data_IF_143601868333
#
_entry.id   IF_143601868333
#
_cell.length_a   1.000
_cell.length_b   1.000
_cell.length_c   1.000
_cell.angle_alpha   90.00
_cell.angle_beta   90.00
_cell.angle_gamma   90.00
#
_symmetry.space_group_name_H-M   'P 1'
#
loop_
_entity.id
_entity.type
_entity.pdbx_description
1 polymer ?
#
# COMPACT_ATOMS: atom_id res chain seq x y z
N UNK A 1 -13.78 -22.75 15.16
CA UNK A 1 -13.58 -21.25 15.57
C UNK A 1 -14.21 -20.80 14.90
N UNK A 2 -14.36 -20.55 13.35
CA UNK A 2 -15.25 -19.95 12.31
C UNK A 2 -16.76 -19.92 12.93
N UNK A 3 -17.38 -21.07 13.54
CA UNK A 3 -18.75 -21.12 13.78
C UNK A 3 -19.08 -20.22 14.92
N UNK A 4 -18.07 -20.42 15.98
CA UNK A 4 -18.62 -19.49 17.09
C UNK A 4 -18.37 -18.29 16.46
N UNK A 5 -17.14 -17.24 15.44
CA UNK A 5 -16.98 -16.13 15.09
C UNK A 5 -18.45 -15.64 14.44
N UNK A 6 -19.70 -16.68 13.47
CA UNK A 6 -20.20 -16.52 12.86
C UNK A 6 -21.41 -16.03 13.61
N UNK A 7 -21.73 -17.09 15.23
CA UNK A 7 -22.69 -16.99 15.84
C UNK A 7 -22.48 -15.36 16.67
N UNK A 8 -21.31 -15.31 16.92
CA UNK A 8 -21.28 -14.19 17.98
C UNK A 8 -21.37 -12.85 17.22
N UNK A 9 -21.54 -12.55 15.89
CA UNK A 9 -21.73 -11.76 14.63
C UNK A 9 -23.16 -11.61 14.50
N UNK A 10 -23.71 -12.82 14.54
CA UNK A 10 -24.89 -12.77 14.40
C UNK A 10 -26.05 -12.64 16.07
N UNK A 11 -25.41 -12.43 17.03
CA UNK A 11 -25.98 -12.14 18.37
C UNK A 11 -25.76 -10.78 18.50
N UNK A 12 -24.62 -10.00 18.18
CA UNK A 12 -24.30 -8.61 17.65
C UNK A 12 -25.50 -7.57 17.07
N UNK A 13 -25.68 -8.78 15.54
CA UNK A 13 -26.84 -7.53 14.81
C UNK A 13 -28.28 -8.25 14.96
N UNK A 14 -28.50 -9.06 15.80
CA UNK A 14 -29.82 -9.49 16.76
C UNK A 14 -29.84 -8.68 18.00
N UNK A 15 -29.48 -8.29 18.55
CA UNK A 15 -29.41 -7.32 19.83
C UNK A 15 -29.21 -6.16 19.75
N UNK A 16 -28.63 -5.53 18.29
CA UNK A 16 -28.57 -3.73 18.05
C UNK A 16 -29.77 -3.60 17.36
N UNK A 17 -29.96 -4.73 16.47
CA UNK A 17 -31.60 -4.21 15.36
C UNK A 17 -32.97 -4.49 16.02
N UNK A 18 -32.83 -6.01 17.00
CA UNK A 18 -34.46 -5.99 17.56
C UNK A 18 -35.16 -5.87 19.02
N UNK A 19 -33.82 -5.04 19.28
CA UNK A 19 -33.52 -4.16 20.62
C UNK A 19 -34.89 -3.84 21.09
N UNK A 20 -35.75 -3.15 20.03
CA UNK A 20 -37.40 -2.53 20.63
C UNK A 20 -38.25 -3.35 20.31
N UNK A 21 -38.23 -4.55 19.80
CA UNK A 21 -39.23 -5.64 20.00
C UNK A 21 -39.73 -6.12 21.29
N UNK A 22 -40.87 -6.23 21.79
CA UNK A 22 -41.69 -6.57 23.00
C UNK A 22 -40.95 -7.69 23.85
N UNK A 23 -40.12 -8.24 22.75
CA UNK A 23 -39.71 -10.05 23.24
C UNK A 23 -38.12 -9.57 23.84
N UNK A 24 -37.62 -8.68 23.29
CA UNK A 24 -36.44 -7.90 23.68
C UNK A 24 -36.45 -7.24 25.17
N UNK A 25 -37.47 -6.53 25.41
CA UNK A 25 -37.31 -5.35 26.43
C UNK A 25 -37.52 -6.46 27.81
N UNK A 26 -37.53 -7.54 27.64
CA UNK A 26 -38.06 -8.02 28.84
C UNK A 26 -36.54 -9.17 28.72
N UNK A 27 -35.89 -9.64 27.79
CA UNK A 27 -34.63 -9.84 28.09
C UNK A 27 -33.66 -8.19 27.94
N UNK A 28 -34.39 -7.55 29.18
CA UNK A 28 -33.19 -6.48 29.27
C UNK A 28 -32.15 -6.75 29.05
N UNK A 29 -31.00 -6.66 27.89
CA UNK A 29 -29.70 -7.43 27.90
C UNK A 29 -28.35 -6.09 27.91
N UNK A 30 -28.34 -5.66 29.42
CA UNK A 30 -27.39 -4.90 29.71
C UNK A 30 -26.31 -5.52 29.91
N UNK A 31 -25.92 -7.23 30.14
CA UNK A 31 -24.96 -7.86 30.32
C UNK A 31 -23.64 -7.36 29.51
N UNK A 32 -24.13 -7.49 28.15
CA UNK A 32 -22.96 -7.43 26.84
C UNK A 32 -22.48 -6.63 26.33
N UNK A 33 -21.11 -5.82 26.88
CA UNK A 33 -21.50 -4.49 25.66
C UNK A 33 -20.44 -5.09 24.40
N UNK A 34 -20.91 -4.59 23.32
CA UNK A 34 -20.12 -4.68 21.50
C UNK A 34 -18.76 -4.02 21.96
N UNK A 35 -17.53 -4.86 21.69
CA UNK A 35 -16.61 -3.83 20.83
C UNK A 35 -16.03 -4.32 19.65
N UNK A 36 -17.45 -4.24 18.57
CA UNK A 36 -17.12 -3.87 17.34
C UNK A 36 -15.95 -3.23 16.21
N UNK A 37 -15.01 -3.38 16.06
CA UNK A 37 -14.03 -2.32 15.28
C UNK A 37 -14.69 -2.33 13.94
N UNK A 38 -14.81 -1.08 13.19
CA UNK A 38 -15.14 -0.69 11.93
C UNK A 38 -14.26 -1.77 10.70
N UNK A 39 -14.37 -2.42 10.29
CA UNK A 39 -13.51 -2.96 9.41
C UNK A 39 -12.79 -2.05 8.59
N UNK A 40 -11.24 -2.18 8.49
CA UNK A 40 -10.36 -1.35 7.46
C UNK A 40 -10.73 -1.30 6.37
N UNK A 41 -10.36 0.10 5.77
CA UNK A 41 -10.47 0.38 4.27
C UNK A 41 -9.80 -0.45 3.35
N UNK A 42 -10.38 -1.29 2.69
CA UNK A 42 -9.79 -1.91 1.66
C UNK A 42 -9.08 -0.87 0.54
N UNK A 43 -7.97 -1.33 0.43
CA UNK A 43 -7.47 0.09 -0.90
C UNK A 43 -7.77 -0.01 -2.03
N UNK A 44 -8.46 1.47 -2.37
CA UNK A 44 -8.94 1.51 -3.85
C UNK A 44 -8.04 1.48 -4.69
N UNK A 45 -6.75 1.37 -4.64
CA UNK A 45 -6.40 0.36 -5.91
C UNK A 45 -5.27 -0.34 -5.31
N UNK A 46 -5.27 -0.96 -6.17
CA UNK A 46 -3.75 -1.84 -5.72
C UNK A 46 -2.57 -1.37 -6.34
N UNK A 47 -1.94 -0.86 -4.98
CA UNK A 47 -0.32 -0.68 -5.30
C UNK A 47 0.31 -2.04 -5.68
N UNK A 48 0.35 -1.94 -6.62
CA UNK A 48 1.54 -3.20 -7.15
C UNK A 48 2.92 -2.92 -6.03
N UNK A 49 3.38 -3.95 -5.96
CA UNK A 49 4.51 -3.46 -5.32
C UNK A 49 5.81 -2.70 -5.88
N UNK A 50 5.86 -1.42 -5.80
CA UNK A 50 7.19 -0.42 -6.42
C UNK A 50 7.64 -0.95 -4.74
N UNK A 51 8.29 -2.10 -5.48
CA UNK A 51 9.91 -2.33 -4.57
C UNK A 51 11.04 -1.65 -5.25
N UNK A 52 11.61 -0.76 -4.63
CA UNK A 52 12.42 0.20 -4.37
C UNK A 52 13.51 0.58 -5.45
N UNK A 53 13.05 1.46 -6.69
CA UNK A 53 14.66 1.55 -7.16
C UNK A 53 14.92 1.78 -8.45
N UNK A 54 13.91 1.33 -9.33
CA UNK A 54 14.39 1.54 -11.19
C UNK A 54 13.45 2.22 -11.93
N UNK A 55 12.32 2.42 -11.82
CA UNK A 55 11.61 3.57 -12.73
C UNK A 55 11.50 5.03 -13.36
N UNK A 56 12.67 5.57 -12.27
CA UNK A 56 12.47 6.86 -12.53
C UNK A 56 14.05 7.61 -12.99
N UNK A 57 14.73 7.09 -13.52
CA UNK A 57 16.60 6.90 -13.64
C UNK A 57 16.25 7.49 -15.29
N UNK A 58 15.55 8.66 -15.55
CA UNK A 58 15.73 9.20 -17.23
C UNK A 58 17.51 9.23 -17.29
N UNK A 59 17.73 8.79 -18.22
CA UNK A 59 19.17 7.82 -18.89
C UNK A 59 19.44 9.07 -19.51
N UNK A 60 20.41 10.22 -18.90
CA UNK A 60 21.11 11.59 -19.68
C UNK A 60 22.28 10.80 -20.87
N UNK A 61 22.42 11.11 -21.60
CA UNK A 61 23.11 10.22 -22.60
C UNK A 61 24.65 11.11 -22.39
N UNK A 62 25.21 10.41 -22.84
CA UNK A 62 26.56 10.78 -22.61
C UNK A 62 27.25 10.67 -21.07
N UNK A 63 28.02 9.90 -19.94
CA UNK A 63 29.25 10.89 -19.25
C UNK A 63 29.92 11.74 -19.74
N UNK A 64 30.10 12.51 -19.01
CA UNK A 64 31.07 13.85 -19.45
C UNK A 64 32.36 13.11 -18.68
N UNK A 65 32.89 12.56 -20.04
CA UNK A 65 34.46 11.72 -19.92
C UNK A 65 35.66 13.35 -19.81
N UNK A 66 35.88 13.13 -18.61
CA UNK A 66 36.84 14.48 -18.14
C UNK A 66 38.58 13.58 -19.63
N UNK A 67 38.54 14.57 -20.18
CA UNK A 67 39.82 13.73 -20.95
C UNK A 67 40.63 14.92 -20.83
N UNK A 68 41.87 14.90 -20.76
CA UNK A 68 43.12 15.33 -20.29
C UNK A 68 43.35 16.54 -21.67
N UNK A 69 43.73 17.71 -21.97
CA UNK A 69 43.82 18.85 -23.00
C UNK A 69 44.89 18.05 -24.12
N UNK A 70 45.92 17.42 -23.27
CA UNK A 70 47.07 17.47 -24.21
C UNK A 70 46.24 16.47 -24.40
N UNK A 71 45.91 14.85 -24.31
CA UNK A 71 45.52 14.07 -24.99
C UNK A 71 44.64 13.76 -26.43
N UNK A 72 43.59 14.72 -25.80
CA UNK A 72 42.63 15.34 -26.49
C UNK A 72 43.61 16.35 -28.03
N UNK A 73 44.41 16.95 -27.91
CA UNK A 73 45.27 17.50 -28.95
C UNK A 73 46.29 16.34 -29.50
N UNK A 74 46.59 15.44 -29.08
CA UNK A 74 47.79 14.39 -29.74
C UNK A 74 46.55 13.88 -30.57
N UNK A 75 45.48 13.14 -30.48
CA UNK A 75 44.52 13.01 -31.34
C UNK A 75 44.22 13.53 -32.76
N UNK A 76 44.35 15.08 -32.67
CA UNK A 76 43.90 15.75 -33.67
C UNK A 76 45.68 15.64 -34.77
N UNK A 77 46.59 15.80 -33.68
CA UNK A 77 47.96 15.89 -34.28
C UNK A 77 48.65 14.98 -35.16
N UNK A 78 47.67 13.52 -34.80
CA UNK A 78 47.88 12.35 -35.82
C UNK A 78 47.09 12.14 -37.39
N UNK A 79 46.83 13.09 -37.31
CA UNK A 79 45.57 13.38 -39.03
C UNK A 79 46.39 14.30 -39.96
N UNK A 80 47.39 14.99 -39.19
CA UNK A 80 48.12 16.21 -40.33
C UNK A 80 49.07 15.38 -40.95
N UNK A 81 49.60 14.57 -41.08
CA UNK A 81 50.64 13.63 -41.50
C UNK A 81 50.13 12.08 -42.51
N UNK A 82 49.55 12.63 -43.13
CA UNK A 82 49.25 12.34 -44.64
C UNK A 82 50.11 13.23 -45.91
#
# INVERSE_FOLDING_TARGET
MNAVVSTVKASYVASTKYQKSQGMQNLNMPAISWKMKAPEKKPLVKREKQDDGQQNKVKRSSQKKQINPVQALSEFKAMDSI
#
